data_IF_560865379308
#
_entry.id   IF_560865379308
#
_cell.length_a   1.000
_cell.length_b   1.000
_cell.length_c   1.000
_cell.angle_alpha   90.00
_cell.angle_beta   90.00
_cell.angle_gamma   90.00
#
_symmetry.space_group_name_H-M   'P 1'
#
loop_
_entity.id
_entity.type
_entity.pdbx_description
1 polymer ?
#
# COMPACT_ATOMS: atom_id res chain seq x y z
N UNK A 1 -17.86 50.62 34.18
CA UNK A 1 -18.83 50.69 33.39
C UNK A 1 -18.52 49.45 32.33
N UNK A 2 -17.34 49.11 32.40
CA UNK A 2 -16.70 48.17 30.85
C UNK A 2 -16.70 46.61 31.16
N UNK A 3 -17.42 46.20 32.96
CA UNK A 3 -17.17 44.87 33.15
C UNK A 3 -18.60 44.02 32.43
N UNK A 4 -19.91 44.97 32.40
CA UNK A 4 -20.95 44.42 32.03
C UNK A 4 -20.96 44.19 30.60
N UNK A 5 -20.34 44.83 30.04
CA UNK A 5 -19.88 44.74 28.85
C UNK A 5 -19.62 43.43 28.15
N UNK A 6 -18.03 43.04 28.87
CA UNK A 6 -17.65 42.10 28.51
C UNK A 6 -18.30 40.81 28.59
N UNK A 7 -18.73 40.66 29.90
CA UNK A 7 -19.73 39.27 30.18
C UNK A 7 -20.67 38.92 28.85
N UNK A 8 -21.44 40.10 28.47
CA UNK A 8 -22.25 40.17 27.51
C UNK A 8 -21.44 39.66 26.09
N UNK A 9 -20.42 40.06 25.94
CA UNK A 9 -19.80 39.20 24.73
C UNK A 9 -19.81 38.07 24.91
N UNK A 10 -18.75 37.71 25.80
CA UNK A 10 -18.28 35.81 25.96
C UNK A 10 -19.25 34.95 26.28
N UNK A 11 -21.11 36.05 26.67
CA UNK A 11 -21.69 34.74 26.76
C UNK A 11 -22.52 34.42 25.20
N UNK A 12 -22.02 35.73 24.54
CA UNK A 12 -22.67 35.72 23.00
C UNK A 12 -21.80 34.85 22.10
N UNK A 13 -20.35 34.99 22.37
CA UNK A 13 -19.78 34.40 21.39
C UNK A 13 -19.53 32.79 22.20
N UNK A 14 -19.98 32.28 23.35
CA UNK A 14 -20.83 30.82 24.05
C UNK A 14 -22.07 30.23 23.25
N UNK A 15 -22.72 31.52 23.26
CA UNK A 15 -23.87 30.79 22.16
C UNK A 15 -23.86 30.43 20.91
N UNK A 16 -22.65 30.87 20.21
CA UNK A 16 -22.45 30.72 18.64
C UNK A 16 -21.98 29.75 19.06
N UNK A 17 -20.59 29.28 19.69
CA UNK A 17 -19.81 28.35 19.95
C UNK A 17 -21.19 26.54 19.67
N UNK A 18 -21.68 26.36 20.39
CA UNK A 18 -22.96 25.88 20.50
C UNK A 18 -23.73 25.12 19.70
N UNK A 19 -24.36 26.51 18.89
CA UNK A 19 -25.16 26.56 18.00
C UNK A 19 -24.50 25.69 16.46
N UNK A 20 -23.02 26.19 16.30
CA UNK A 20 -22.18 25.11 15.18
C UNK A 20 -22.11 24.40 15.39
N UNK A 21 -21.43 23.99 16.70
CA UNK A 21 -21.64 21.97 17.27
C UNK A 21 -22.39 20.95 16.79
N UNK A 22 -23.65 21.70 17.05
CA UNK A 22 -24.99 20.89 16.74
C UNK A 22 -25.61 20.70 15.59
N UNK A 23 -24.34 21.46 14.79
CA UNK A 23 -24.75 20.94 12.81
C UNK A 23 -23.15 21.00 12.10
N UNK A 24 -22.63 20.27 13.15
CA UNK A 24 -21.33 19.41 12.29
C UNK A 24 -22.54 18.13 11.55
N UNK A 25 -22.63 17.85 10.59
CA UNK A 25 -23.39 16.74 10.04
C UNK A 25 -21.88 15.40 10.59
N UNK A 26 -23.20 14.39 11.18
CA UNK A 26 -22.37 12.92 11.76
C UNK A 26 -21.90 12.58 10.23
N UNK A 27 -22.19 12.70 8.70
CA UNK A 27 -21.48 12.66 7.59
C UNK A 27 -19.89 12.27 7.83
N UNK A 28 -19.42 12.99 8.51
CA UNK A 28 -18.10 13.01 9.08
C UNK A 28 -17.31 12.00 9.96
N UNK A 29 -17.99 12.02 10.72
CA UNK A 29 -17.59 10.98 11.61
C UNK A 29 -17.83 9.40 11.36
N UNK A 30 -18.08 9.12 10.40
CA UNK A 30 -18.15 7.96 10.14
C UNK A 30 -17.29 7.14 8.89
N UNK A 31 -16.49 7.72 7.92
CA UNK A 31 -15.91 7.89 6.84
C UNK A 31 -14.56 7.38 7.53
N UNK A 32 -13.70 7.18 8.46
CA UNK A 32 -12.51 7.11 8.52
C UNK A 32 -12.84 6.04 9.91
N UNK A 33 -13.74 5.46 10.07
CA UNK A 33 -14.07 4.26 11.14
C UNK A 33 -14.29 2.85 10.09
N UNK A 34 -14.19 2.81 8.86
CA UNK A 34 -13.55 1.64 7.64
C UNK A 34 -12.56 1.58 8.68
N UNK A 35 -12.49 0.71 9.45
CA UNK A 35 -11.20 -0.13 9.69
C UNK A 35 -9.98 -0.24 8.82
N UNK A 36 -8.83 0.03 9.55
CA UNK A 36 -7.66 -0.02 8.57
C UNK A 36 -7.80 -2.00 9.32
N UNK A 37 -8.44 -2.89 8.40
CA UNK A 37 -8.44 -4.04 8.07
C UNK A 37 -6.84 -4.17 7.52
N UNK A 38 -6.13 -4.70 8.54
CA UNK A 38 -4.66 -4.87 8.03
C UNK A 38 -4.64 -5.83 6.83
N UNK A 39 -4.56 -4.92 5.78
CA UNK A 39 -4.44 -6.07 4.48
C UNK A 39 -3.45 -6.92 4.77
N UNK A 40 -4.13 -8.37 4.38
CA UNK A 40 -3.12 -9.74 4.78
C UNK A 40 -1.65 -8.95 4.17
N UNK A 41 -0.80 -9.68 5.07
CA UNK A 41 0.53 -8.90 3.80
C UNK A 41 0.87 -9.42 2.76
N UNK A 42 1.23 -8.94 1.64
CA UNK A 42 1.44 -9.29 0.39
C UNK A 42 2.54 -10.02 0.35
N UNK A 43 2.46 -11.45 -0.24
CA UNK A 43 3.50 -12.35 -0.04
C UNK A 43 4.12 -12.70 -1.57
N UNK A 44 5.09 -13.16 -2.02
CA UNK A 44 5.65 -13.83 -3.23
C UNK A 44 6.56 -15.23 -2.75
N UNK A 45 6.72 -15.77 -3.57
CA UNK A 45 7.84 -16.59 -3.45
C UNK A 45 9.33 -16.39 -3.83
N UNK A 46 10.39 -16.55 -3.40
CA UNK A 46 11.44 -15.72 -3.46
C UNK A 46 12.24 -16.97 -3.79
N UNK A 47 13.25 -17.10 -4.84
CA UNK A 47 14.20 -18.16 -4.73
C UNK A 47 15.19 -17.41 -6.05
N UNK A 48 16.69 -17.63 -6.16
CA UNK A 48 17.53 -17.81 -7.21
C UNK A 48 18.03 -18.84 -7.64
N UNK A 49 17.98 -19.58 -8.86
CA UNK A 49 18.86 -20.73 -9.07
C UNK A 49 18.90 -20.44 -10.56
N UNK A 50 20.01 -21.60 -10.64
CA UNK A 50 20.22 -22.02 -12.52
C UNK A 50 19.12 -22.17 -13.09
N UNK A 51 18.12 -22.72 -12.48
CA UNK A 51 16.97 -23.67 -13.07
C UNK A 51 16.00 -23.54 -12.03
N UNK A 52 14.81 -24.08 -12.79
CA UNK A 52 13.51 -24.37 -11.79
C UNK A 52 13.69 -25.01 -10.99
N UNK A 53 13.95 -26.65 -11.10
CA UNK A 53 13.64 -27.68 -10.44
C UNK A 53 15.01 -27.68 -9.31
N UNK A 54 16.14 -26.87 -9.47
CA UNK A 54 17.61 -26.47 -7.99
C UNK A 54 16.71 -25.20 -7.28
N UNK A 55 15.55 -24.98 -7.42
CA UNK A 55 15.38 -23.26 -6.88
C UNK A 55 14.03 -23.72 -5.63
N UNK A 56 14.87 -23.23 -4.70
CA UNK A 56 14.26 -23.66 -3.48
C UNK A 56 12.80 -22.18 -3.12
N UNK A 57 11.65 -22.79 -3.46
CA UNK A 57 11.11 -21.61 -3.17
C UNK A 57 10.97 -21.21 -1.41
N UNK A 58 10.78 -20.31 -1.30
CA UNK A 58 10.45 -19.50 0.07
C UNK A 58 9.87 -18.22 0.25
N UNK A 59 8.48 -18.62 1.07
CA UNK A 59 7.52 -17.51 0.83
C UNK A 59 8.09 -16.17 1.85
N UNK A 60 7.78 -15.03 1.29
CA UNK A 60 8.83 -13.42 1.51
C UNK A 60 7.30 -12.64 1.76
N UNK A 61 7.57 -11.98 2.53
CA UNK A 61 6.82 -10.40 2.55
C UNK A 61 7.18 -9.30 1.85
N UNK A 62 6.20 -8.84 1.25
CA UNK A 62 6.87 -8.24 0.28
C UNK A 62 7.09 -6.49 0.90
N UNK A 63 7.76 -5.85 0.87
CA UNK A 63 7.74 -4.54 1.93
C UNK A 63 7.38 -3.05 0.93
N UNK A 64 7.25 -3.66 -0.29
CA UNK A 64 7.63 -2.16 -1.74
C UNK A 64 5.99 -1.64 -0.92
N UNK A 65 5.38 -0.66 -1.81
CA UNK A 65 4.27 0.33 -1.68
C UNK A 65 3.32 -0.59 -2.36
N UNK A 66 4.05 -0.73 -3.84
CA UNK A 66 2.52 -1.52 -4.54
C UNK A 66 3.84 -2.27 -5.30
N UNK A 67 3.90 -3.78 -4.50
CA UNK A 67 4.48 -4.96 -4.33
C UNK A 67 3.58 -5.71 -5.73
N UNK A 68 4.75 -6.40 -6.50
CA UNK A 68 4.32 -7.24 -7.58
C UNK A 68 5.11 -8.70 -7.51
N UNK A 69 4.60 -9.52 -7.81
CA UNK A 69 5.23 -10.99 -7.40
C UNK A 69 5.92 -11.43 -9.13
N UNK A 70 7.39 -11.16 -9.49
CA UNK A 70 8.12 -11.47 -10.48
C UNK A 70 8.79 -12.87 -11.23
N UNK A 71 8.63 -13.23 -11.62
CA UNK A 71 9.33 -14.17 -12.86
C UNK A 71 10.03 -14.09 -13.77
N UNK A 72 11.45 -14.42 -13.37
CA UNK A 72 12.44 -14.03 -14.62
C UNK A 72 13.20 -15.85 -14.96
N UNK A 73 13.32 -16.07 -16.19
CA UNK A 73 13.91 -16.88 -16.57
C UNK A 73 14.73 -17.29 -17.73
N UNK A 74 15.40 -17.99 -18.30
CA UNK A 74 16.40 -18.13 -19.34
C UNK A 74 17.81 -17.99 -18.74
N UNK A 75 18.27 -17.06 -18.65
CA UNK A 75 19.66 -16.90 -17.74
C UNK A 75 20.03 -17.44 -16.40
N UNK A 76 18.39 -17.24 -15.52
CA UNK A 76 18.81 -17.93 -14.45
C UNK A 76 17.37 -18.08 -13.86
N UNK A 77 16.74 -18.55 -12.97
CA UNK A 77 15.15 -18.44 -12.43
C UNK A 77 15.39 -17.88 -10.89
N UNK A 78 14.48 -17.07 -11.06
CA UNK A 78 14.69 -15.89 -10.33
C UNK A 78 13.21 -15.75 -10.17
N UNK A 79 12.83 -15.66 -8.89
CA UNK A 79 11.62 -15.84 -8.10
C UNK A 79 11.86 -14.17 -6.77
N UNK A 80 10.92 -13.22 -7.15
CA UNK A 80 11.13 -12.13 -5.99
C UNK A 80 9.67 -11.41 -6.19
N UNK A 81 9.70 -10.35 -4.63
CA UNK A 81 8.94 -9.37 -4.62
C UNK A 81 9.58 -8.31 -5.37
N UNK A 82 9.01 -7.56 -6.21
CA UNK A 82 9.71 -5.91 -6.72
C UNK A 82 8.32 -4.95 -6.85
N UNK A 83 8.47 -3.61 -8.23
CA UNK A 83 7.56 -2.98 -8.46
C UNK A 83 7.66 -3.33 -9.82
N UNK A 84 6.20 -2.44 -10.20
CA UNK A 84 5.92 -2.55 -11.85
C UNK A 84 7.42 -2.04 -12.56
N UNK A 85 8.05 -1.34 -12.20
CA UNK A 85 9.22 -0.29 -12.23
C UNK A 85 10.33 -1.06 -12.47
N UNK A 86 10.75 -1.82 -11.81
CA UNK A 86 11.85 -2.36 -11.78
C UNK A 86 11.67 -4.06 -12.80
N UNK A 87 10.02 -3.86 -12.84
CA UNK A 87 9.70 -4.91 -13.54
C UNK A 87 10.14 -4.62 -15.39
N UNK A 88 9.50 -3.49 -15.16
CA UNK A 88 9.75 -2.37 -17.00
C UNK A 88 11.38 -2.51 -17.12
N UNK A 89 12.06 -1.99 -16.56
CA UNK A 89 13.66 -2.30 -16.20
C UNK A 89 13.99 -3.93 -16.80
N UNK A 90 13.62 -4.84 -15.90
CA UNK A 90 14.13 -6.12 -15.85
C UNK A 90 13.91 -6.46 -17.49
N UNK A 91 12.50 -6.20 -17.79
CA UNK A 91 12.27 -6.40 -19.17
C UNK A 91 13.09 -6.66 -20.41
N UNK A 92 13.25 -4.66 -20.38
CA UNK A 92 14.24 -4.43 -20.98
C UNK A 92 15.18 -4.75 -21.51
N UNK A 93 15.86 -5.13 -20.00
CA UNK A 93 17.12 -5.77 -19.86
C UNK A 93 17.33 -7.00 -20.88
N UNK A 94 15.85 -7.93 -20.27
CA UNK A 94 16.16 -9.13 -20.55
C UNK A 94 15.62 -9.22 -22.51
N UNK A 95 15.42 -7.80 -23.32
CA UNK A 95 14.97 -8.26 -24.19
C UNK A 95 16.34 -8.74 -25.53
N UNK A 96 17.40 -8.00 -24.90
CA UNK A 96 19.08 -8.44 -25.14
C UNK A 96 19.63 -9.75 -24.76
N UNK A 97 19.40 -10.54 -24.08
CA UNK A 97 19.96 -11.69 -23.61
C UNK A 97 19.17 -13.00 -23.16
N UNK A 98 18.09 -13.31 -23.96
CA UNK A 98 17.04 -14.64 -24.63
C UNK A 98 16.88 -14.88 -23.01
N UNK A 99 15.83 -14.12 -22.25
CA UNK A 99 15.45 -13.88 -21.12
C UNK A 99 13.75 -13.88 -21.18
N UNK A 100 12.90 -13.99 -20.27
CA UNK A 100 11.89 -13.71 -20.54
C UNK A 100 11.32 -13.50 -18.58
N UNK A 101 10.91 -12.30 -18.53
CA UNK A 101 10.33 -12.17 -17.01
C UNK A 101 8.71 -11.29 -17.51
N UNK A 102 8.05 -12.06 -16.28
CA UNK A 102 6.38 -11.98 -16.28
C UNK A 102 6.68 -11.57 -14.26
N UNK A 103 5.19 -10.80 -14.21
CA UNK A 103 4.81 -10.58 -13.14
C UNK A 103 3.38 -10.75 -12.96
N UNK A 104 2.79 -11.03 -11.66
CA UNK A 104 1.53 -11.08 -11.47
C UNK A 104 1.19 -10.31 -10.20
N UNK A 105 0.41 -10.23 -9.87
CA UNK A 105 -0.60 -9.11 -8.75
C UNK A 105 -1.02 -9.94 -7.38
N UNK A 106 -1.20 -11.37 -7.68
CA UNK A 106 -2.04 -11.69 -6.41
C UNK A 106 -0.84 -12.47 -5.79
N UNK A 107 -1.35 -12.67 -4.42
CA UNK A 107 0.07 -13.11 -3.63
C UNK A 107 0.06 -14.27 -3.51
N UNK A 108 1.15 -14.68 -3.54
CA UNK A 108 2.03 -16.08 -3.91
C UNK A 108 1.55 -16.75 -5.24
N UNK A 109 1.27 -15.64 -6.23
CA UNK A 109 1.18 -16.69 -7.72
C UNK A 109 2.42 -16.39 -8.55
N UNK A 110 3.47 -16.68 -8.52
CA UNK A 110 4.99 -16.76 -8.69
C UNK A 110 5.55 -17.99 -8.26
N UNK A 111 4.56 -19.05 -8.82
CA UNK A 111 4.84 -20.59 -8.16
C UNK A 111 5.91 -20.99 -9.08
#
# INVERSE_FOLDING_TARGET
>A
MYLKTYLMIVLFIGVIQAKVYRKIPSVWAREELKELQPRAPFKCYSCTSGSKEACVKKEKECKQENPICLTATGMAYVLQCTDVAYYNTAKKDCEDFNCEVAYCTESLCNA
#
